data_IF_346274096583
#
_entry.id   IF_346274096583
#
_cell.length_a   1.000
_cell.length_b   1.000
_cell.length_c   1.000
_cell.angle_alpha   90.00
_cell.angle_beta   90.00
_cell.angle_gamma   90.00
#
_symmetry.space_group_name_H-M   'P 1'
#
loop_
_entity.id
_entity.type
_entity.pdbx_description
1 polymer ?
#
# COMPACT_ATOMS: atom_id res chain seq x y z
N UNK A 1 0.75 20.64 -11.35
CA UNK A 1 -0.50 20.11 -11.22
C UNK A 1 -0.35 20.03 -9.66
N UNK A 2 -1.71 19.77 -9.40
CA UNK A 2 -1.54 19.61 -7.63
C UNK A 2 -2.65 18.72 -7.48
N UNK A 3 -2.33 17.10 -6.97
CA UNK A 3 -2.72 15.94 -6.47
C UNK A 3 -3.95 15.96 -5.48
N UNK A 4 -5.07 15.56 -5.44
CA UNK A 4 -5.48 15.26 -4.02
C UNK A 4 -5.18 14.64 -3.10
N UNK A 5 -4.56 15.72 -2.23
CA UNK A 5 -4.06 14.58 -0.99
C UNK A 5 -4.19 13.92 -0.08
N UNK A 6 -5.70 14.10 0.09
CA UNK A 6 -6.52 13.54 1.55
C UNK A 6 -8.03 13.17 0.69
N UNK A 7 -8.46 12.12 1.07
CA UNK A 7 -9.89 12.18 0.05
C UNK A 7 -11.07 11.19 1.25
N UNK A 8 -12.17 11.73 2.36
CA UNK A 8 -12.56 11.31 2.75
C UNK A 8 -13.62 10.83 2.41
N UNK A 9 -14.22 9.56 3.20
CA UNK A 9 -14.98 8.67 2.35
C UNK A 9 -15.14 8.11 0.88
N UNK A 10 -13.88 7.57 0.72
CA UNK A 10 -12.78 7.35 -0.45
C UNK A 10 -13.49 6.33 -0.65
N UNK A 11 -15.00 5.93 -1.59
CA UNK A 11 -15.15 4.92 -2.19
C UNK A 11 -13.86 3.25 -2.72
N UNK A 12 -13.90 2.84 -1.78
CA UNK A 12 -12.73 1.48 -2.20
C UNK A 12 -14.19 0.70 -2.23
N UNK A 13 -13.79 -0.33 -3.04
CA UNK A 13 -14.85 -2.06 -3.04
C UNK A 13 -14.03 -2.81 -2.99
N UNK A 14 -13.65 -3.38 -1.91
CA UNK A 14 -12.75 -4.73 -1.37
C UNK A 14 -13.72 -6.21 -2.36
N UNK A 15 -13.25 -6.29 -3.60
CA UNK A 15 -13.92 -7.67 -4.32
C UNK A 15 -12.82 -8.80 -3.54
N UNK A 16 -12.74 -9.82 -2.80
CA UNK A 16 -12.18 -11.20 -2.09
C UNK A 16 -11.97 -11.87 -3.70
N UNK A 17 -10.12 -12.51 -3.72
CA UNK A 17 -10.07 -12.86 -4.49
C UNK A 17 -10.78 -13.87 -5.27
N UNK A 18 -11.66 -14.65 -4.46
CA UNK A 18 -12.40 -15.62 -4.92
C UNK A 18 -13.77 -15.72 -5.52
N UNK A 19 -14.24 -14.27 -5.47
CA UNK A 19 -15.24 -13.85 -6.47
C UNK A 19 -14.66 -12.91 -7.56
N UNK A 20 -13.48 -13.15 -7.65
CA UNK A 20 -13.11 -12.86 -8.97
C UNK A 20 -13.03 -13.92 -10.12
N UNK A 21 -12.96 -15.47 -9.19
CA UNK A 21 -13.00 -16.19 -9.80
C UNK A 21 -13.65 -17.47 -9.86
N UNK A 22 -15.07 -16.88 -9.83
CA UNK A 22 -16.58 -17.56 -9.48
C UNK A 22 -16.65 -18.20 -10.20
N UNK A 23 -16.15 -18.41 -11.49
CA UNK A 23 -16.19 -19.49 -12.94
C UNK A 23 -15.12 -20.38 -12.46
N UNK A 24 -14.22 -20.07 -11.64
CA UNK A 24 -13.52 -21.46 -11.69
C UNK A 24 -13.64 -22.45 -10.30
N UNK A 25 -13.25 -24.00 -10.05
CA UNK A 25 -13.88 -25.09 -9.28
C UNK A 25 -12.98 -24.45 -7.97
N UNK A 26 -14.08 -24.67 -6.92
CA UNK A 26 -13.34 -23.89 -6.01
C UNK A 26 -11.94 -25.00 -5.22
N UNK A 27 -11.90 -25.91 -5.99
CA UNK A 27 -10.68 -26.95 -5.38
C UNK A 27 -9.13 -25.75 -6.13
N UNK A 28 -9.31 -24.70 -6.84
CA UNK A 28 -8.56 -23.80 -7.89
C UNK A 28 -8.02 -22.70 -6.55
N UNK A 29 -8.54 -22.55 -5.25
CA UNK A 29 -8.54 -21.26 -5.13
C UNK A 29 -8.85 -21.40 -3.00
N UNK A 30 -8.13 -21.01 -2.35
CA UNK A 30 -8.55 -20.91 -0.59
C UNK A 30 -9.33 -19.44 -0.47
N UNK A 31 -11.09 -19.99 -0.14
CA UNK A 31 -11.68 -18.94 0.02
C UNK A 31 -11.22 -17.80 1.11
N UNK A 32 -10.80 -16.67 1.27
CA UNK A 32 -10.13 -15.47 1.90
C UNK A 32 -11.74 -15.07 2.58
N UNK A 33 -11.34 -15.42 3.85
CA UNK A 33 -12.47 -15.25 4.90
C UNK A 33 -12.38 -13.33 5.66
N UNK A 34 -11.03 -13.12 5.32
CA UNK A 34 -10.54 -11.86 6.24
C UNK A 34 -10.59 -10.58 5.71
N UNK A 35 -11.09 -9.39 6.21
CA UNK A 35 -11.53 -8.41 5.66
C UNK A 35 -10.23 -7.41 5.88
N UNK A 36 -10.28 -6.86 4.65
CA UNK A 36 -8.45 -5.46 4.58
C UNK A 36 -9.07 -4.94 5.54
N UNK A 37 -7.65 -3.95 6.85
CA UNK A 37 -7.45 -3.11 7.14
C UNK A 37 -7.32 -1.56 6.94
N UNK A 38 -5.84 -2.35 6.03
CA UNK A 38 -4.98 -1.26 5.34
C UNK A 38 -5.14 -1.38 3.98
N UNK A 39 -5.33 -0.72 3.18
CA UNK A 39 -4.82 -1.32 1.79
C UNK A 39 -4.23 0.14 0.75
N UNK A 40 -3.14 -0.15 0.04
CA UNK A 40 -2.67 0.43 -1.13
C UNK A 40 -3.80 0.38 -2.68
N UNK A 41 -4.38 1.39 -2.73
CA UNK A 41 -5.53 1.51 -4.01
C UNK A 41 -4.64 2.57 -4.96
N UNK A 42 -4.63 2.15 -5.85
CA UNK A 42 -4.15 2.73 -7.33
C UNK A 42 -5.51 3.38 -8.22
N UNK A 43 -4.93 4.82 -8.56
CA UNK A 43 -6.05 5.32 -9.44
C UNK A 43 -4.86 6.49 -10.55
N UNK A 44 -6.01 6.18 -11.63
CA UNK A 44 -5.24 7.08 -12.99
C UNK A 44 -5.07 8.42 -12.69
N UNK A 45 -3.77 9.27 -12.28
CA UNK A 45 -3.10 10.68 -12.53
C UNK A 45 -3.36 11.13 -14.02
N UNK A 46 -2.82 12.49 -13.78
CA UNK A 46 -2.57 13.38 -15.38
C UNK A 46 -1.33 12.22 -16.41
N UNK A 47 -1.42 12.24 -17.14
CA UNK A 47 -0.59 11.64 -18.45
C UNK A 47 -0.25 10.51 -18.20
N UNK A 48 0.85 9.52 -17.89
CA UNK A 48 1.44 8.46 -17.55
C UNK A 48 1.52 8.41 -15.65
N UNK A 49 1.08 8.72 -14.84
CA UNK A 49 1.13 8.94 -13.85
C UNK A 49 0.07 8.29 -12.84
N UNK A 50 0.36 7.07 -11.78
CA UNK A 50 -0.68 6.61 -11.19
C UNK A 50 -0.57 6.88 -10.00
N UNK A 51 -1.65 7.16 -8.99
CA UNK A 51 -2.00 7.93 -7.87
C UNK A 51 -1.54 6.89 -6.77
N UNK A 52 -1.13 6.92 -6.03
CA UNK A 52 -0.96 5.48 -4.81
C UNK A 52 -1.77 6.08 -3.61
N UNK A 53 -2.52 5.46 -2.91
CA UNK A 53 -3.43 6.11 -1.90
C UNK A 53 -3.35 5.00 -1.12
N UNK A 54 -2.93 5.41 0.39
CA UNK A 54 -3.12 4.08 1.55
C UNK A 54 -4.70 4.64 1.81
N UNK A 55 -5.03 3.98 2.39
CA UNK A 55 -6.79 3.89 2.71
C UNK A 55 -6.63 2.74 4.35
N UNK A 56 -7.43 4.09 5.16
CA UNK A 56 -7.46 3.52 6.42
C UNK A 56 -9.30 2.60 6.11
N UNK A 57 -8.89 1.24 6.06
CA UNK A 57 -10.57 0.32 6.28
C UNK A 57 -11.23 0.34 7.65
N UNK A 58 -9.97 0.27 8.59
CA UNK A 58 -10.15 -0.14 10.05
C UNK A 58 -11.12 0.86 11.01
N UNK A 59 -11.75 0.86 11.78
CA UNK A 59 -12.57 1.24 12.66
C UNK A 59 -12.11 1.93 13.20
N UNK A 60 -10.61 2.28 13.80
CA UNK A 60 -9.60 3.10 14.20
C UNK A 60 -8.98 4.81 13.36
N UNK A 61 -8.90 5.80 14.10
CA UNK A 61 -8.19 6.67 13.30
C UNK A 61 -6.89 6.57 13.58
N UNK A 62 -6.30 6.89 12.72
CA UNK A 62 -4.94 6.49 12.91
C UNK A 62 -3.44 7.25 12.93
N UNK A 63 -3.78 7.79 14.18
CA UNK A 63 -3.34 9.48 15.16
C UNK A 63 -1.80 9.41 13.83
N UNK A 64 -0.76 8.91 13.40
CA UNK A 64 0.20 9.19 12.61
C UNK A 64 0.71 8.01 11.52
N UNK A 65 0.67 8.47 10.61
CA UNK A 65 1.18 7.45 9.24
C UNK A 65 2.39 8.29 9.02
N UNK A 66 3.50 7.34 8.47
CA UNK A 66 4.50 7.80 7.93
C UNK A 66 4.68 6.68 7.18
N UNK A 67 5.46 7.39 5.82
CA UNK A 67 5.23 6.17 4.29
C UNK A 67 6.07 6.83 3.60
N UNK A 68 7.34 5.77 3.46
CA UNK A 68 8.16 6.13 2.85
C UNK A 68 8.67 4.89 1.41
N UNK A 69 9.32 5.56 0.24
CA UNK A 69 9.42 4.70 -0.80
C UNK A 69 11.16 4.63 -0.72
N UNK A 70 11.26 2.93 -1.16
CA UNK A 70 12.93 3.09 -1.70
C UNK A 70 12.55 1.69 -2.96
N UNK A 71 13.70 1.76 -3.44
CA UNK A 71 13.43 0.44 -4.63
C UNK A 71 15.14 0.26 -5.20
N UNK A 72 15.45 0.11 -6.41
CA UNK A 72 16.38 -0.21 -7.35
C UNK A 72 16.04 -0.78 -8.87
N UNK A 73 16.76 -0.92 -9.59
CA UNK A 73 16.87 -0.76 -11.01
C UNK A 73 18.29 -1.52 -11.37
N UNK A 74 18.22 -2.74 -12.35
CA UNK A 74 19.52 -3.16 -12.89
C UNK A 74 19.56 -2.11 -14.38
N UNK A 75 20.96 -1.90 -13.85
CA UNK A 75 21.39 -0.96 -15.66
C UNK A 75 22.70 -1.64 -15.84
N UNK A 76 22.40 -2.62 -16.73
CA UNK A 76 23.35 -3.73 -17.75
C UNK A 76 23.84 -4.49 -16.35
N UNK A 77 25.34 -4.20 -15.70
CA UNK A 77 25.93 -4.84 -14.69
C UNK A 77 25.95 -4.58 -13.34
N UNK A 78 25.38 -2.89 -13.59
CA UNK A 78 25.08 -2.67 -12.11
C UNK A 78 23.64 -2.53 -11.35
N UNK A 79 23.52 -1.82 -10.58
CA UNK A 79 22.53 -1.92 -9.59
C UNK A 79 22.54 -0.39 -9.33
N UNK A 80 21.15 0.70 -9.79
CA UNK A 80 20.58 1.49 -9.08
C UNK A 80 19.72 1.67 -8.29
N UNK A 81 20.02 2.70 -7.22
CA UNK A 81 18.86 2.74 -5.44
C UNK A 81 18.16 3.47 -6.01
N UNK A 82 16.95 3.76 -5.54
CA UNK A 82 16.45 5.50 -4.68
C UNK A 82 15.99 5.02 -3.47
N UNK A 83 15.52 6.67 -2.89
CA UNK A 83 15.11 6.02 -1.76
C UNK A 83 14.53 7.62 -1.69
N UNK A 84 12.68 7.65 -2.11
CA UNK A 84 12.25 8.63 -1.77
C UNK A 84 11.81 9.27 -0.79
N UNK A 85 11.16 10.55 -0.50
CA UNK A 85 11.10 11.35 0.52
C UNK A 85 9.84 11.01 1.34
N UNK A 86 10.10 10.85 2.81
CA UNK A 86 8.94 10.49 3.89
C UNK A 86 7.70 11.49 3.45
N UNK A 87 6.75 10.92 3.32
CA UNK A 87 5.32 11.80 3.74
C UNK A 87 4.51 10.98 5.41
N UNK A 88 4.26 12.14 5.69
CA UNK A 88 3.94 12.16 7.33
C UNK A 88 2.52 13.08 7.29
N UNK A 89 1.19 11.41 7.48
CA UNK A 89 -0.40 12.10 7.73
C UNK A 89 -0.69 12.08 9.21
N UNK A 90 -1.35 12.77 9.90
CA UNK A 90 -2.17 12.89 11.28
C UNK A 90 -3.24 13.14 11.12
N UNK A 91 -3.60 11.94 11.87
CA UNK A 91 -5.33 12.23 12.31
C UNK A 91 -6.14 11.82 10.94
N UNK A 92 -5.48 10.30 10.31
CA UNK A 92 -6.40 9.41 9.31
C UNK A 92 -7.49 8.86 9.62
N UNK A 93 -8.95 9.41 8.58
CA UNK A 93 -9.62 8.49 9.54
C UNK A 93 -10.29 7.29 9.07
N UNK A 94 -11.30 6.72 9.65
CA UNK A 94 -11.75 5.58 9.01
C UNK A 94 -12.55 6.15 7.82
N UNK A 95 -12.45 4.97 6.69
CA UNK A 95 -12.57 5.84 5.29
C UNK A 95 -11.84 6.83 4.61
N UNK A 96 -10.76 6.58 5.34
CA UNK A 96 -10.13 8.04 4.37
C UNK A 96 -8.84 7.43 3.58
N UNK A 97 -8.35 7.85 2.71
CA UNK A 97 -7.36 8.01 1.63
C UNK A 97 -6.47 9.31 2.15
N UNK A 98 -5.35 8.79 2.11
CA UNK A 98 -4.48 9.42 1.71
C UNK A 98 -2.98 9.13 0.91
N UNK A 99 -3.10 10.35 -0.58
CA UNK A 99 -1.67 9.57 -1.22
C UNK A 99 -0.75 9.74 -1.14
N UNK A 100 -0.05 8.31 -0.96
CA UNK A 100 1.26 8.53 -0.19
C UNK A 100 2.47 8.32 -1.56
N UNK A 101 1.97 8.06 -3.02
CA UNK A 101 3.08 8.12 -3.90
C UNK A 101 2.39 8.57 -5.29
N UNK A 102 3.64 8.72 -6.09
CA UNK A 102 2.80 8.92 -7.21
C UNK A 102 4.16 8.52 -8.54
N UNK A 103 3.25 7.39 -8.72
CA UNK A 103 4.65 6.52 -9.89
C UNK A 103 4.26 6.97 -11.40
N UNK A 104 5.32 7.48 -11.97
CA UNK A 104 5.45 7.97 -13.30
C UNK A 104 5.41 6.13 -13.80
N UNK A 105 4.42 5.86 -15.19
CA UNK A 105 4.71 4.36 -15.86
C UNK A 105 5.36 4.29 -16.89
N UNK A 106 5.98 5.55 -17.15
CA UNK A 106 7.02 5.36 -18.26
C UNK A 106 8.30 5.56 -17.68
N UNK A 107 9.01 6.32 -16.68
CA UNK A 107 9.94 6.48 -16.22
C UNK A 107 10.23 5.38 -14.85
N UNK A 108 9.23 5.09 -14.37
CA UNK A 108 9.02 3.93 -13.18
C UNK A 108 8.86 2.66 -13.41
N UNK A 109 8.74 2.02 -14.83
CA UNK A 109 8.15 0.61 -15.04
C UNK A 109 9.04 -0.23 -14.94
N UNK A 110 10.15 0.31 -15.38
CA UNK A 110 11.76 -0.84 -14.74
C UNK A 110 12.35 -1.00 -13.24
N UNK A 111 11.76 -0.01 -12.45
CA UNK A 111 11.82 -0.02 -11.02
C UNK A 111 11.00 -1.40 -10.19
N UNK A 112 11.60 -1.89 -9.14
CA UNK A 112 11.68 -3.04 -8.32
C UNK A 112 11.25 -1.49 -7.20
N UNK A 113 10.08 -0.91 -7.16
CA UNK A 113 9.63 -0.23 -5.94
C UNK A 113 9.14 -0.80 -4.34
N UNK A 114 9.14 -0.56 -3.31
CA UNK A 114 9.10 -1.03 -1.95
C UNK A 114 8.30 0.11 -1.17
N UNK A 115 7.24 0.25 -1.12
CA UNK A 115 6.50 1.05 0.54
C UNK A 115 6.90 0.56 2.17
N UNK A 116 7.60 1.51 2.52
CA UNK A 116 7.27 1.51 3.81
C UNK A 116 5.75 2.26 4.90
N UNK A 117 5.62 1.69 5.83
CA UNK A 117 4.30 2.37 6.62
C UNK A 117 5.04 2.47 8.21
N UNK A 118 5.00 3.41 8.44
CA UNK A 118 5.24 3.18 10.48
C UNK A 118 3.27 3.95 10.67
N UNK A 119 2.62 3.11 10.67
CA UNK A 119 1.30 3.65 11.63
C UNK A 119 1.22 3.21 13.16
N UNK A 120 0.66 4.44 13.57
CA UNK A 120 0.09 4.45 15.46
C UNK A 120 -1.14 4.81 15.42
N UNK A 121 -1.76 4.01 15.91
CA UNK A 121 -3.09 4.12 16.74
C UNK A 121 -2.97 3.87 18.56
N UNK A 122 -4.08 4.57 18.50
CA UNK A 122 -4.65 4.80 20.05
C UNK A 122 -4.20 3.38 20.62
N UNK A 123 -4.82 2.73 20.02
CA UNK A 123 -5.10 1.10 20.74
C UNK A 123 -4.17 0.27 20.53
N UNK A 124 -3.48 0.09 19.56
CA UNK A 124 -2.37 -0.71 18.86
C UNK A 124 -0.94 -0.72 19.04
N UNK A 125 -0.85 1.08 19.25
CA UNK A 125 0.76 1.28 19.48
C UNK A 125 1.25 1.85 17.77
N UNK A 126 2.04 1.83 17.47
CA UNK A 126 3.12 1.67 16.20
C UNK A 126 3.41 0.18 15.77
N UNK A 127 2.86 -0.06 14.29
CA UNK A 127 3.16 -1.05 13.10
C UNK A 127 4.39 -0.50 12.33
N UNK A 128 5.03 -1.56 11.90
CA UNK A 128 5.72 -0.69 10.54
C UNK A 128 5.22 -2.06 9.53
N UNK A 129 4.68 -1.25 8.57
CA UNK A 129 4.72 -2.44 7.84
C UNK A 129 5.72 -2.41 5.96
N UNK A 130 6.52 -3.37 5.64
CA UNK A 130 7.15 -3.23 4.81
C UNK A 130 6.52 -3.88 3.47
N UNK A 131 6.18 -3.13 2.19
CA UNK A 131 5.07 -3.82 1.15
C UNK A 131 5.90 -3.78 0.11
N UNK A 132 6.12 -5.56 -0.91
CA UNK A 132 7.17 -5.33 -1.97
C UNK A 132 5.82 -5.28 -3.02
N UNK A 133 6.29 -4.23 -3.31
CA UNK A 133 5.49 -4.04 -5.41
C UNK A 133 6.84 -5.17 -6.24
N UNK A 134 6.13 -5.27 -7.17
CA UNK A 134 5.97 -6.45 -8.28
C UNK A 134 6.72 -4.95 -9.27
N UNK A 135 7.58 -5.28 -10.25
CA UNK A 135 8.12 -5.12 -11.20
C UNK A 135 7.33 -4.29 -12.48
N UNK A 136 6.59 -2.69 -12.81
CA UNK A 136 5.70 -2.93 -13.48
C UNK A 136 4.15 -2.59 -12.70
N UNK A 137 4.33 -3.44 -11.19
CA UNK A 137 2.88 -3.55 -10.25
C UNK A 137 2.24 -2.80 -9.82
N UNK A 138 1.33 -1.31 -10.51
CA UNK A 138 0.69 -0.43 -9.82
C UNK A 138 -0.84 -0.82 -9.30
N UNK A 139 -0.87 -1.99 -9.20
CA UNK A 139 -2.62 -2.27 -8.87
C UNK A 139 -2.60 -2.39 -7.18
N UNK A 140 -4.05 -2.05 -6.90
CA UNK A 140 -4.28 -2.15 -5.59
C UNK A 140 -3.50 -3.41 -4.72
N UNK A 141 -3.35 -3.07 -3.16
CA UNK A 141 -2.39 -4.27 -2.56
C UNK A 141 -3.60 -4.07 -1.36
N UNK A 142 -3.54 -5.60 -0.24
CA UNK A 142 -3.23 -5.58 1.12
C UNK A 142 -2.72 -5.36 1.39
N UNK A 143 -2.39 -4.39 2.86
CA UNK A 143 -1.45 -4.12 3.58
C UNK A 143 -1.57 -5.40 4.97
N UNK A 144 -2.91 -5.23 5.35
CA UNK A 144 -3.13 -5.47 7.04
C UNK A 144 -4.55 -6.06 6.36
N UNK A 145 -4.65 -7.39 7.22
CA UNK A 145 -6.28 -7.64 7.56
C UNK A 145 -6.22 -7.32 9.07
N UNK A 146 -7.83 -7.42 9.09
CA UNK A 146 -8.74 -7.23 9.96
C UNK A 146 -7.74 -8.03 11.13
N UNK A 147 -7.60 -9.50 10.98
CA UNK A 147 -6.70 -10.38 12.16
C UNK A 147 -5.69 -9.47 12.63
N UNK A 148 -5.31 -8.92 11.96
CA UNK A 148 -3.78 -8.24 12.49
C UNK A 148 -2.53 -9.07 12.00
N UNK A 149 -2.82 -9.73 10.64
CA UNK A 149 -1.91 -10.35 9.33
C UNK A 149 -1.97 -9.42 8.85
N UNK A 150 -0.51 -9.53 8.25
CA UNK A 150 0.04 -8.89 7.14
C UNK A 150 -0.54 -9.70 5.83
N UNK A 151 -0.69 -9.52 4.99
CA UNK A 151 -0.47 -9.66 3.29
C UNK A 151 0.84 -10.30 2.75
N UNK A 152 0.57 -11.43 1.97
CA UNK A 152 1.66 -12.53 1.37
C UNK A 152 2.76 -11.21 1.36
N UNK A 153 2.38 -10.32 0.52
CA UNK A 153 3.82 -9.36 -0.19
C UNK A 153 3.75 -8.39 1.23
N UNK A 154 3.74 -8.47 2.22
CA UNK A 154 3.57 -7.40 3.10
C UNK A 154 4.71 -8.19 4.43
N UNK A 155 5.80 -7.47 5.02
CA UNK A 155 6.22 -7.94 6.49
C UNK A 155 6.04 -7.39 7.35
N UNK A 156 5.42 -7.57 8.66
CA UNK A 156 5.88 -6.82 9.94
C UNK A 156 7.29 -6.35 10.10
N UNK A 157 7.47 -5.61 10.64
CA UNK A 157 8.99 -5.05 11.21
C UNK A 157 8.77 -4.78 12.15
N UNK A 158 9.99 -5.42 13.24
CA UNK A 158 9.87 -4.89 14.34
C UNK A 158 10.27 -3.36 14.88
N UNK A 159 9.56 -2.89 16.22
CA UNK A 159 9.85 -1.52 16.23
C UNK A 159 10.89 -1.08 16.52
N UNK A 160 12.12 -2.18 16.63
CA UNK A 160 13.65 -1.34 16.74
C UNK A 160 14.33 -2.24 15.54
N UNK A 161 14.10 -2.49 14.91
CA UNK A 161 14.40 -2.45 13.53
C UNK A 161 14.75 -1.37 12.17
N UNK A 162 15.60 -0.24 13.06
CA UNK A 162 15.81 0.31 11.94
C UNK A 162 17.48 0.25 11.95
N UNK A 163 17.67 -0.11 10.49
CA UNK A 163 19.03 0.25 10.01
C UNK A 163 19.46 1.45 9.64
#
# INVERSE_FOLDING_TARGET
MTYVARIKDYAYEWVPPHARFADLPPSTYTKETRTPRYVLSSRGGDDLDVLVYFVNLGEETIARLVFGSSGFETAGDDVVTFSGVEKGYENVEPGEAVLVDVINQMDDSDWMISHDFKITTAKKGTIRIHAFRGKGHFGGMTLLWDTGEPAPDCRLLDPESSE
#
